data_IF_439525344327
#
_entry.id   IF_439525344327
#
_cell.length_a   1.000
_cell.length_b   1.000
_cell.length_c   1.000
_cell.angle_alpha   90.00
_cell.angle_beta   90.00
_cell.angle_gamma   90.00
#
_symmetry.space_group_name_H-M   'P 1'
#
loop_
_entity.id
_entity.type
_entity.pdbx_description
1 polymer ?
#
# COMPACT_ATOMS: atom_id res chain seq x y z
N UNK A 1 -7.11 -20.82 13.95
CA UNK A 1 -7.55 -19.98 12.79
C UNK A 1 -5.84 -18.78 13.50
N UNK A 2 -5.28 -18.35 12.10
CA UNK A 2 -3.81 -17.49 11.61
C UNK A 2 -4.30 -16.43 12.64
N UNK A 3 -4.15 -15.99 14.16
CA UNK A 3 -4.52 -14.75 14.15
C UNK A 3 -4.42 -13.52 13.14
N UNK A 4 -5.90 -13.35 13.38
CA UNK A 4 -6.40 -12.49 11.53
C UNK A 4 -5.07 -11.22 11.67
N UNK A 5 -4.18 -11.12 10.39
CA UNK A 5 -3.30 -9.95 10.59
C UNK A 5 -4.04 -9.00 10.26
N UNK A 6 -4.17 -8.26 11.37
CA UNK A 6 -4.58 -6.52 11.11
C UNK A 6 -4.46 -5.91 9.29
N UNK A 7 -5.38 -5.71 8.61
CA UNK A 7 -5.23 -5.44 7.04
C UNK A 7 -4.16 -4.09 7.22
N UNK A 8 -4.55 -3.29 8.07
CA UNK A 8 -4.37 -2.22 8.24
C UNK A 8 -2.98 -1.99 9.59
N UNK A 9 -1.35 -2.05 8.88
CA UNK A 9 -0.34 -2.18 9.96
C UNK A 9 -0.19 -0.65 10.60
N UNK A 10 -1.12 0.54 11.35
CA UNK A 10 -0.62 1.37 11.90
C UNK A 10 0.47 1.82 12.19
N UNK A 11 1.48 1.19 13.38
CA UNK A 11 2.32 1.60 13.37
C UNK A 11 3.63 1.74 12.53
N UNK A 12 3.28 0.79 11.85
CA UNK A 12 4.80 0.88 10.94
C UNK A 12 4.04 1.98 10.11
N UNK A 13 3.09 2.22 9.65
CA UNK A 13 2.19 3.19 8.71
C UNK A 13 3.06 4.19 9.06
N UNK A 14 2.79 5.20 10.33
CA UNK A 14 3.19 5.60 11.47
C UNK A 14 4.95 6.11 11.22
N UNK A 15 5.74 5.01 11.40
CA UNK A 15 6.94 4.91 11.47
C UNK A 15 7.65 5.44 10.35
N UNK A 16 6.69 4.80 8.72
CA UNK A 16 7.54 5.21 7.67
C UNK A 16 7.36 6.75 7.15
N UNK A 17 6.26 6.92 7.52
CA UNK A 17 6.03 8.60 6.95
C UNK A 17 6.19 9.45 8.07
N UNK A 18 6.78 9.32 9.39
CA UNK A 18 7.61 10.10 10.24
C UNK A 18 9.18 10.05 9.47
N UNK A 19 9.30 9.50 8.86
CA UNK A 19 10.84 8.97 8.48
C UNK A 19 11.30 9.72 7.41
N UNK A 20 9.82 9.46 6.35
CA UNK A 20 10.23 10.51 5.03
C UNK A 20 9.38 11.90 5.24
N UNK A 21 8.55 12.38 5.51
CA UNK A 21 7.87 13.77 5.91
C UNK A 21 8.27 14.33 6.69
N UNK A 22 8.82 14.24 7.53
CA UNK A 22 9.52 14.92 8.53
C UNK A 22 8.02 15.58 9.53
N UNK A 23 7.22 15.46 9.42
CA UNK A 23 5.89 16.02 9.64
C UNK A 23 5.29 15.18 10.71
N UNK A 24 4.25 16.17 11.54
CA UNK A 24 3.44 15.35 12.69
C UNK A 24 2.01 15.37 11.58
N UNK A 25 1.83 13.80 11.93
CA UNK A 25 0.16 13.42 11.38
C UNK A 25 -0.53 13.69 11.90
N UNK A 26 -1.51 14.16 11.06
CA UNK A 26 -2.85 14.54 11.91
C UNK A 26 -3.85 13.41 11.87
N UNK A 27 -4.41 13.48 12.43
CA UNK A 27 -6.06 12.08 13.14
C UNK A 27 -5.95 11.83 11.13
N UNK A 28 -6.25 10.59 11.32
CA UNK A 28 -6.47 9.52 10.82
C UNK A 28 -5.41 9.65 8.91
N UNK A 29 -4.89 10.51 8.64
CA UNK A 29 -3.56 11.15 7.72
C UNK A 29 -3.35 9.38 7.29
N UNK A 30 -2.68 9.02 8.40
CA UNK A 30 -2.10 7.57 8.14
C UNK A 30 -2.65 6.48 7.62
N UNK A 31 -4.68 6.47 7.71
CA UNK A 31 -5.27 5.24 6.93
C UNK A 31 -5.14 6.14 5.39
N UNK A 32 -5.68 7.13 5.22
CA UNK A 32 -5.61 7.66 3.97
C UNK A 32 -4.81 7.25 3.05
N UNK A 33 -3.54 7.55 3.54
CA UNK A 33 -2.03 7.47 2.74
C UNK A 33 -1.86 5.74 2.52
N UNK A 34 -2.06 5.07 3.47
CA UNK A 34 -2.18 3.61 3.77
C UNK A 34 -3.16 3.46 2.45
N UNK A 35 -4.34 3.57 2.12
CA UNK A 35 -5.73 3.60 1.51
C UNK A 35 -5.11 3.26 -0.24
N UNK A 36 -4.28 4.69 -0.32
CA UNK A 36 -3.96 5.27 -1.26
C UNK A 36 -2.70 4.35 -2.16
N UNK A 37 -1.78 4.30 -1.07
CA UNK A 37 -1.07 2.79 -1.29
C UNK A 37 -1.21 1.43 -1.58
N UNK A 38 -2.65 0.88 -0.96
CA UNK A 38 -3.26 -0.18 -1.63
C UNK A 38 -4.05 -0.24 -3.05
N UNK A 39 -4.43 1.24 -3.34
CA UNK A 39 -5.19 1.13 -4.37
C UNK A 39 -3.81 0.88 -5.48
N UNK A 40 -2.81 1.90 -4.82
CA UNK A 40 -1.61 1.73 -6.18
C UNK A 40 -1.28 0.52 -6.52
N UNK A 41 -1.22 -0.58 -5.22
CA UNK A 41 -0.71 -1.87 -5.53
C UNK A 41 -1.72 -3.25 -6.39
N UNK A 42 -2.95 -2.31 -6.05
CA UNK A 42 -3.73 -3.32 -6.97
C UNK A 42 -3.44 -2.80 -8.73
N UNK A 43 -3.58 -1.36 -8.80
CA UNK A 43 -3.59 -1.08 -9.94
C UNK A 43 -1.84 -1.65 -10.87
N UNK A 44 -0.63 -1.60 -9.68
CA UNK A 44 0.35 -2.01 -10.24
C UNK A 44 0.62 -3.78 -10.53
N UNK A 45 -0.21 -4.46 -9.77
CA UNK A 45 -0.88 -5.99 -9.85
C UNK A 45 -1.07 -6.45 -11.22
N UNK A 46 -2.32 -5.24 -11.86
CA UNK A 46 -3.59 -5.32 -12.42
C UNK A 46 -2.57 -4.75 -13.86
N UNK A 47 -1.89 -3.51 -13.63
CA UNK A 47 -0.98 -3.33 -15.43
C UNK A 47 0.48 -4.48 -15.48
N UNK A 48 0.76 -4.75 -14.47
CA UNK A 48 1.70 -5.64 -14.39
C UNK A 48 1.04 -6.80 -15.26
N UNK A 49 -0.18 -7.42 -14.82
CA UNK A 49 -0.52 -9.23 -15.18
C UNK A 49 -0.90 -8.88 -16.57
N UNK A 50 -1.29 -7.38 -17.01
CA UNK A 50 -1.43 -7.32 -18.35
C UNK A 50 -0.53 -7.44 -19.33
N UNK A 51 0.98 -7.24 -18.87
CA UNK A 51 2.38 -6.84 -19.53
C UNK A 51 2.35 -8.30 -19.71
N UNK A 52 3.02 -9.17 -18.78
CA UNK A 52 3.31 -10.43 -18.93
C UNK A 52 1.95 -11.17 -19.85
N UNK A 53 1.09 -11.35 -20.07
CA UNK A 53 0.14 -11.62 -20.80
C UNK A 53 -0.06 -11.35 -22.17
N UNK A 54 1.06 -10.35 -22.61
CA UNK A 54 1.24 -9.98 -24.05
C UNK A 54 2.68 -10.83 -24.27
N UNK A 55 3.56 -10.69 -23.74
CA UNK A 55 5.25 -11.56 -23.58
C UNK A 55 4.38 -12.99 -24.10
N UNK A 56 3.87 -13.37 -23.43
CA UNK A 56 3.23 -14.63 -23.44
C UNK A 56 2.37 -15.12 -24.66
N UNK A 57 2.26 -14.16 -25.55
CA UNK A 57 0.84 -14.11 -26.40
C UNK A 57 1.96 -14.25 -28.10
N UNK A 58 3.12 -14.04 -27.85
CA UNK A 58 4.18 -13.91 -28.60
C UNK A 58 5.21 -15.24 -29.04
#
# INVERSE_FOLDING_TARGET
MALGKKPYPKATVKKIIKAHSNHNLKKNADVTIFLDYVLFMETYESDESSYIATIQAN
#
